data_IF_047557773929
#
_entry.id   IF_047557773929
#
_cell.length_a   1.000
_cell.length_b   1.000
_cell.length_c   1.000
_cell.angle_alpha   90.00
_cell.angle_beta   90.00
_cell.angle_gamma   90.00
#
_symmetry.space_group_name_H-M   'P 1'
#
loop_
_entity.id
_entity.type
_entity.pdbx_description
1 polymer ?
#
# COMPACT_ATOMS: atom_id res chain seq x y z
N UNK A 1 7.26 -7.48 35.79
CA UNK A 1 7.02 -6.09 34.96
C UNK A 1 5.94 -6.91 33.65
N UNK A 2 4.57 -6.54 33.81
CA UNK A 2 3.78 -6.91 33.11
C UNK A 2 4.09 -6.81 31.88
N UNK A 3 4.00 -7.78 30.89
CA UNK A 3 4.42 -7.75 29.63
C UNK A 3 3.33 -7.49 28.86
N UNK A 4 2.77 -6.05 29.12
CA UNK A 4 1.19 -5.83 28.36
C UNK A 4 1.19 -5.68 27.03
N UNK A 5 2.64 -5.67 26.22
CA UNK A 5 2.67 -6.30 24.77
C UNK A 5 2.55 -7.57 24.29
N UNK A 6 2.68 -8.45 24.90
CA UNK A 6 1.75 -9.66 24.36
C UNK A 6 0.74 -10.41 25.10
N UNK A 7 0.10 -9.67 26.16
CA UNK A 7 -1.55 -9.36 26.53
C UNK A 7 -2.24 -8.92 25.15
N UNK A 8 -2.15 -7.50 24.74
CA UNK A 8 -2.68 -6.74 23.39
C UNK A 8 -1.54 -6.15 22.53
N UNK A 9 -1.23 -7.06 21.99
CA UNK A 9 0.03 -7.07 20.71
C UNK A 9 -0.56 -5.64 19.66
N UNK A 10 -2.32 -5.77 19.25
CA UNK A 10 -2.73 -5.26 18.35
C UNK A 10 -3.49 -3.81 19.17
N UNK A 11 -3.49 -2.95 18.50
CA UNK A 11 -3.98 -1.22 19.51
C UNK A 11 -4.79 -0.92 18.47
N UNK A 12 -4.78 -1.04 17.50
CA UNK A 12 -5.71 -0.19 16.06
C UNK A 12 -7.10 -1.50 16.11
N UNK A 13 -8.28 -0.76 15.43
CA UNK A 13 -8.98 -1.64 14.46
C UNK A 13 -8.68 -1.55 13.27
N UNK A 14 -9.06 -3.03 12.50
CA UNK A 14 -8.67 -2.94 11.18
C UNK A 14 -9.50 -2.10 10.50
N UNK A 15 -10.77 -1.48 11.10
CA UNK A 15 -11.22 -0.40 10.20
C UNK A 15 -11.20 1.30 10.15
N UNK A 16 -10.73 1.58 11.49
CA UNK A 16 -10.05 2.93 12.10
C UNK A 16 -8.77 3.13 11.44
N UNK A 17 -8.34 4.57 11.40
CA UNK A 17 -7.02 4.87 10.97
C UNK A 17 -5.91 4.31 12.42
N UNK A 18 -5.11 4.10 11.96
CA UNK A 18 -3.74 3.58 13.02
C UNK A 18 -3.50 4.88 13.49
N UNK A 19 -3.80 5.10 14.71
CA UNK A 19 -3.47 6.38 15.24
C UNK A 19 -2.63 5.76 16.73
N UNK A 20 -2.23 4.68 16.89
CA UNK A 20 -1.40 4.12 18.32
C UNK A 20 -0.21 3.18 17.38
N UNK A 21 0.78 3.01 17.87
CA UNK A 21 1.39 1.96 17.99
C UNK A 21 2.49 1.95 19.38
N UNK A 22 3.09 0.52 19.39
CA UNK A 22 3.99 0.26 20.65
C UNK A 22 5.46 0.69 20.01
N UNK A 23 5.98 1.65 21.08
CA UNK A 23 7.24 1.92 20.13
C UNK A 23 8.38 0.30 20.72
N UNK A 24 9.31 0.35 19.57
CA UNK A 24 10.15 -0.85 19.37
C UNK A 24 11.97 -0.14 19.47
N UNK A 25 12.67 -0.61 20.75
CA UNK A 25 14.00 -0.12 20.66
C UNK A 25 14.65 -0.71 19.51
N UNK A 26 16.14 -0.51 19.20
CA UNK A 26 16.92 -0.68 18.12
C UNK A 26 17.20 -1.61 17.77
N UNK A 27 16.87 -3.09 18.62
CA UNK A 27 16.87 -4.42 18.47
C UNK A 27 15.29 -5.03 17.83
N UNK A 28 14.28 -4.08 17.73
CA UNK A 28 13.14 -4.30 17.67
C UNK A 28 12.29 -4.86 18.74
N UNK A 29 12.72 -4.81 19.87
CA UNK A 29 11.96 -5.51 21.09
C UNK A 29 11.11 -4.08 21.70
N UNK A 30 9.94 -4.63 22.13
CA UNK A 30 8.80 -3.95 22.61
C UNK A 30 9.43 -3.31 23.77
N UNK A 31 9.23 -1.74 24.01
CA UNK A 31 9.84 -1.18 24.99
C UNK A 31 7.99 -1.30 26.26
N UNK A 32 7.08 -1.54 26.06
CA UNK A 32 6.01 -1.72 26.46
C UNK A 32 5.35 -0.37 26.76
N UNK A 33 6.12 1.04 25.75
CA UNK A 33 5.50 2.45 25.63
C UNK A 33 4.43 2.21 24.28
N UNK A 34 3.32 2.94 24.36
CA UNK A 34 2.33 3.18 23.50
C UNK A 34 2.74 5.05 23.07
N UNK A 35 2.75 4.85 21.33
CA UNK A 35 2.83 6.07 21.20
C UNK A 35 1.54 6.32 19.95
N UNK A 36 1.19 7.59 20.13
CA UNK A 36 -0.23 8.23 19.88
C UNK A 36 -0.01 8.66 18.66
N UNK A 37 0.37 7.85 17.67
CA UNK A 37 0.58 7.96 16.46
C UNK A 37 0.82 6.88 15.40
N UNK A 38 0.40 7.11 14.25
CA UNK A 38 0.91 6.08 13.15
C UNK A 38 1.96 5.71 13.09
N UNK A 39 2.69 4.84 13.27
CA UNK A 39 4.07 3.85 12.86
C UNK A 39 4.19 4.41 11.67
N UNK A 40 5.62 4.59 11.52
CA UNK A 40 5.98 5.23 10.13
C UNK A 40 6.84 4.09 9.53
N UNK A 41 6.16 4.06 8.30
CA UNK A 41 7.10 2.94 7.45
C UNK A 41 9.01 3.02 7.60
N UNK A 42 9.57 1.33 8.17
CA UNK A 42 11.20 1.50 7.95
C UNK A 42 11.12 -0.04 7.34
N UNK A 43 12.01 -0.26 6.76
CA UNK A 43 12.55 -1.60 6.39
C UNK A 43 13.50 -1.74 7.89
N UNK A 44 13.23 -2.59 8.36
CA UNK A 44 13.88 -3.44 9.57
C UNK A 44 14.86 -4.75 8.45
N UNK A 45 15.73 -5.10 8.16
CA UNK A 45 16.40 -6.23 7.83
C UNK A 45 16.71 -6.91 9.16
N UNK A 46 15.73 -8.17 8.80
CA UNK A 46 15.81 -9.08 10.17
C UNK A 46 17.05 -9.68 10.04
N UNK A 47 18.21 -9.22 10.41
CA UNK A 47 19.32 -9.90 10.33
C UNK A 47 19.54 -10.78 11.58
N UNK A 48 19.27 -11.93 12.17
CA UNK A 48 19.20 -12.84 13.26
C UNK A 48 21.11 -12.39 13.89
N UNK A 49 20.93 -11.45 14.78
CA UNK A 49 22.41 -11.61 15.59
C UNK A 49 23.02 -12.87 16.05
N UNK A 50 24.12 -13.44 15.15
CA UNK A 50 24.75 -14.64 15.57
C UNK A 50 24.74 -14.81 17.32
N UNK A 51 24.40 -15.72 18.11
CA UNK A 51 24.21 -16.07 19.65
C UNK A 51 25.34 -16.53 20.24
N UNK A 52 26.54 -15.89 19.10
CA UNK A 52 27.82 -16.58 19.86
C UNK A 52 28.84 -15.22 19.41
N UNK A 53 29.25 -13.95 19.92
CA UNK A 53 30.31 -13.22 19.55
C UNK A 53 31.60 -13.81 20.31
N UNK A 54 32.24 -14.93 19.48
CA UNK A 54 33.44 -15.25 20.12
C UNK A 54 34.27 -13.60 19.45
N UNK A 55 35.21 -13.51 20.56
CA UNK A 55 36.18 -12.05 20.21
C UNK A 55 37.41 -12.81 19.03
N UNK A 56 36.86 -12.76 17.74
CA UNK A 56 38.14 -12.74 17.15
C UNK A 56 38.14 -11.57 16.21
N UNK A 57 39.28 -11.33 15.93
CA UNK A 57 39.68 -10.12 14.89
C UNK A 57 39.62 -9.88 13.54
N UNK A 58 38.13 -10.84 12.93
CA UNK A 58 38.14 -10.70 11.40
C UNK A 58 37.00 -10.15 11.83
N UNK A 59 36.56 -9.10 11.16
CA UNK A 59 35.12 -8.48 10.94
C UNK A 59 35.35 -8.65 9.14
N UNK A 60 33.93 -9.72 9.69
CA UNK A 60 33.66 -10.72 8.22
C UNK A 60 32.21 -9.78 7.80
N UNK A 61 32.83 -9.05 6.41
CA UNK A 61 31.94 -7.82 5.82
C UNK A 61 30.47 -8.86 6.10
N UNK A 62 29.59 -7.96 6.79
CA UNK A 62 27.76 -7.95 6.54
C UNK A 62 27.67 -8.21 5.03
N UNK A 63 27.53 -9.50 4.66
CA UNK A 63 27.32 -10.16 3.13
C UNK A 63 25.96 -9.34 3.03
N UNK A 64 26.18 -8.39 2.42
CA UNK A 64 25.02 -7.82 1.32
C UNK A 64 24.47 -8.93 0.47
N UNK A 65 23.11 -9.11 1.20
CA UNK A 65 22.33 -9.73 0.05
C UNK A 65 21.92 -9.43 -0.82
N UNK A 66 22.97 -9.82 -1.90
CA UNK A 66 22.74 -8.81 -3.56
C UNK A 66 21.33 -9.38 -3.66
N UNK A 67 20.45 -8.45 -3.98
CA UNK A 67 19.20 -8.33 -5.20
C UNK A 67 20.33 -8.31 -6.28
N UNK A 68 19.96 -9.16 -7.43
CA UNK A 68 21.03 -9.50 -8.65
C UNK A 68 21.46 -8.16 -9.30
N UNK A 69 22.72 -8.18 -9.30
CA UNK A 69 23.29 -7.18 -9.73
C UNK A 69 24.40 -6.12 -9.20
N UNK A 70 25.28 -6.86 -8.57
CA UNK A 70 26.50 -6.01 -8.32
C UNK A 70 27.39 -4.81 -8.13
N UNK A 71 25.75 -3.49 -8.00
CA UNK A 71 26.82 -2.55 -8.47
C UNK A 71 25.89 -1.61 -6.80
N UNK A 72 25.78 -1.27 -5.90
CA UNK A 72 25.64 -0.27 -5.00
C UNK A 72 26.33 -0.21 -3.64
N UNK A 73 26.63 1.28 -4.26
CA UNK A 73 27.61 1.85 -3.23
C UNK A 73 26.52 2.21 -1.91
N UNK A 74 27.10 2.17 -0.70
CA UNK A 74 26.43 2.65 0.66
C UNK A 74 25.26 3.92 0.02
N UNK A 75 25.72 4.96 -0.84
CA UNK A 75 25.22 5.97 -0.76
C UNK A 75 23.91 5.88 -1.95
N UNK A 76 23.62 4.55 -2.33
CA UNK A 76 23.02 4.27 -3.76
C UNK A 76 21.42 3.65 -3.25
N UNK A 77 22.09 3.16 -1.93
CA UNK A 77 20.76 2.86 -1.24
C UNK A 77 19.49 4.08 -1.16
N UNK A 78 18.53 4.04 -2.41
CA UNK A 78 17.21 4.36 -2.66
C UNK A 78 16.87 4.09 -1.36
N UNK A 79 16.09 5.31 -0.59
CA UNK A 79 15.45 5.00 0.77
C UNK A 79 14.05 4.84 -0.02
N UNK A 80 13.48 4.00 -0.05
CA UNK A 80 12.18 3.80 -0.57
C UNK A 80 11.37 4.29 0.96
N UNK A 81 11.65 4.36 1.94
CA UNK A 81 11.42 4.80 3.37
C UNK A 81 10.79 6.09 3.49
N UNK A 82 11.75 6.98 2.62
CA UNK A 82 11.34 8.13 2.70
C UNK A 82 10.24 8.78 1.74
N UNK A 83 9.79 7.46 0.26
CA UNK A 83 8.84 7.70 -0.75
C UNK A 83 7.61 7.52 0.14
N UNK A 84 7.67 6.85 0.47
CA UNK A 84 6.24 5.93 1.39
C UNK A 84 5.96 6.76 2.60
N UNK A 85 6.72 7.32 3.59
CA UNK A 85 5.72 8.23 4.33
C UNK A 85 5.36 9.50 3.46
N UNK A 86 6.07 9.84 2.57
CA UNK A 86 5.86 11.01 1.97
C UNK A 86 4.20 10.87 1.39
N UNK A 87 4.39 9.86 0.74
CA UNK A 87 2.85 9.59 -0.03
C UNK A 87 1.61 9.63 0.74
N UNK A 88 2.14 8.85 2.02
CA UNK A 88 1.18 8.42 3.33
C UNK A 88 0.32 10.30 3.79
N UNK A 89 1.65 10.82 3.88
CA UNK A 89 1.46 12.49 4.15
C UNK A 89 0.69 13.21 3.30
N UNK A 90 0.64 12.81 2.40
CA UNK A 90 -0.07 13.43 1.08
C UNK A 90 -1.25 12.69 1.20
N UNK A 91 -1.75 11.72 0.96
CA UNK A 91 -2.85 11.07 1.07
C UNK A 91 -3.56 11.20 2.55
N UNK A 92 -3.04 11.25 3.89
CA UNK A 92 -3.70 11.16 5.17
C UNK A 92 -4.02 13.12 4.95
N UNK A 93 -3.39 13.92 4.50
CA UNK A 93 -3.68 15.22 3.94
C UNK A 93 -5.27 15.64 3.06
N UNK A 94 -4.88 14.62 2.00
CA UNK A 94 -5.99 14.72 0.86
C UNK A 94 -7.50 14.31 1.75
N UNK A 95 -7.63 13.12 2.33
CA UNK A 95 -8.32 12.57 2.92
C UNK A 95 -9.23 13.45 4.50
N UNK A 96 -8.28 14.63 5.14
CA UNK A 96 -8.65 15.41 5.69
C UNK A 96 -9.70 16.80 5.00
N UNK A 97 -9.58 17.00 3.93
CA UNK A 97 -10.73 17.65 2.99
C UNK A 97 -12.12 17.59 2.99
N UNK A 98 -12.88 17.89 3.94
CA UNK A 98 -14.38 17.62 4.52
C UNK A 98 -15.42 17.78 3.16
N UNK A 99 -15.19 18.05 2.12
CA UNK A 99 -15.87 19.07 1.23
C UNK A 99 -15.67 17.87 0.04
N UNK A 100 -16.29 16.52 -0.43
CA UNK A 100 -16.21 15.50 -1.57
C UNK A 100 -15.93 16.81 -2.74
N UNK A 101 -16.49 17.85 -2.95
CA UNK A 101 -15.96 18.77 -4.30
C UNK A 101 -15.22 19.10 -4.39
N UNK A 102 -14.07 19.34 -3.14
CA UNK A 102 -12.75 20.04 -3.42
C UNK A 102 -11.16 18.52 -3.45
N UNK A 103 -12.20 16.82 -3.61
CA UNK A 103 -11.15 16.04 -3.32
C UNK A 103 -10.66 15.85 -4.78
N UNK A 104 -10.64 16.95 -5.63
CA UNK A 104 -10.06 16.82 -7.20
C UNK A 104 -9.82 15.91 -7.72
N UNK A 105 -11.05 14.81 -7.29
CA UNK A 105 -11.31 13.31 -8.34
C UNK A 105 -13.08 13.96 -9.17
N UNK A 106 -12.75 12.72 -9.95
CA UNK A 106 -13.88 12.80 -11.32
C UNK A 106 -15.45 12.31 -9.62
N UNK A 107 -16.47 12.93 -10.48
CA UNK A 107 -17.75 12.47 -9.94
C UNK A 107 -17.88 10.95 -10.05
N UNK A 108 -17.42 9.99 -10.67
CA UNK A 108 -17.34 9.01 -10.27
C UNK A 108 -16.29 8.05 -9.11
N UNK A 109 -15.66 8.90 -9.16
CA UNK A 109 -14.41 8.24 -7.95
C UNK A 109 -15.12 8.87 -7.02
N UNK A 110 -15.80 10.09 -6.78
CA UNK A 110 -16.14 10.88 -5.44
C UNK A 110 -17.31 9.86 -5.00
N UNK A 111 -18.04 9.63 -5.67
CA UNK A 111 -18.95 8.30 -5.23
C UNK A 111 -18.68 7.30 -4.62
N UNK A 112 -17.17 6.55 -5.44
CA UNK A 112 -16.99 5.12 -4.87
C UNK A 112 -15.93 5.70 -3.63
N UNK A 113 -15.40 6.95 -3.15
CA UNK A 113 -14.84 7.32 -2.01
C UNK A 113 -15.71 7.40 -0.93
N UNK A 114 -16.87 8.22 -1.54
CA UNK A 114 -17.98 8.50 -0.60
C UNK A 114 -18.65 7.02 -0.05
N UNK A 115 -18.88 5.87 -0.76
CA UNK A 115 -19.42 4.32 -0.68
C UNK A 115 -18.59 3.26 0.12
N UNK A 116 -16.92 4.26 -0.16
CA UNK A 116 -15.87 3.17 1.13
C UNK A 116 -15.57 3.82 1.85
N UNK A 117 -15.53 5.01 2.18
CA UNK A 117 -15.72 5.61 3.48
C UNK A 117 -16.44 6.13 4.77
N UNK A 118 -18.16 6.49 4.08
CA UNK A 118 -19.35 6.41 4.89
C UNK A 118 -19.96 5.49 4.81
N UNK A 119 -20.52 4.65 3.79
CA UNK A 119 -21.26 4.11 3.39
C UNK A 119 -21.68 3.08 4.52
N UNK A 120 -23.19 2.83 5.50
CA UNK A 120 -23.65 2.20 6.45
C UNK A 120 -23.48 1.01 6.06
N UNK A 121 -22.06 -0.12 5.81
CA UNK A 121 -22.21 -1.54 5.65
C UNK A 121 -23.09 -2.44 6.47
N UNK A 122 -24.09 -3.20 6.30
CA UNK A 122 -25.11 -4.05 6.94
C UNK A 122 -24.18 -4.84 7.74
N UNK A 123 -23.12 -5.70 7.05
CA UNK A 123 -21.91 -6.72 7.07
C UNK A 123 -20.74 -6.10 6.35
N UNK A 124 -20.12 -6.96 5.68
CA UNK A 124 -18.92 -6.69 5.00
C UNK A 124 -18.75 -5.84 4.46
N UNK A 125 -17.63 -4.78 5.80
CA UNK A 125 -17.02 -3.29 5.22
C UNK A 125 -15.38 -3.79 4.91
N UNK A 126 -15.06 -2.83 3.91
CA UNK A 126 -13.78 -2.72 3.91
C UNK A 126 -12.99 -2.31 5.19
N UNK A 127 -11.75 -3.41 4.96
CA UNK A 127 -10.38 -2.82 5.56
C UNK A 127 -9.92 -1.00 5.46
N UNK A 128 -9.50 -0.67 6.56
CA UNK A 128 -8.65 0.74 6.83
C UNK A 128 -7.63 0.62 5.28
N UNK A 129 -7.22 -0.12 5.68
CA UNK A 129 -5.57 -1.10 4.42
C UNK A 129 -6.06 -0.93 3.04
N UNK A 130 -7.77 -1.65 2.88
CA UNK A 130 -7.83 -1.93 1.41
C UNK A 130 -8.51 -0.59 0.83
N UNK A 131 -8.80 0.31 1.86
CA UNK A 131 -9.28 1.90 1.48
C UNK A 131 -8.26 2.79 1.17
N UNK A 132 -6.94 2.91 2.00
CA UNK A 132 -6.12 3.10 1.94
C UNK A 132 -5.25 2.97 0.40
N UNK A 133 -4.63 1.42 0.36
CA UNK A 133 -4.31 1.07 -1.18
C UNK A 133 -5.28 1.94 -1.91
N UNK A 134 -6.43 1.35 -2.01
CA UNK A 134 -7.60 2.02 -3.44
C UNK A 134 -7.23 3.84 -3.59
N UNK A 135 -7.38 4.81 -2.63
CA UNK A 135 -7.29 5.85 -2.28
C UNK A 135 -5.59 6.29 -2.53
N UNK A 136 -4.64 5.39 -2.13
CA UNK A 136 -3.36 5.56 -2.75
C UNK A 136 -3.37 6.35 -4.49
N UNK A 137 -3.58 5.02 -4.62
CA UNK A 137 -3.89 4.55 -6.42
C UNK A 137 -4.48 5.77 -7.17
N UNK A 138 -6.05 6.24 -6.11
CA UNK A 138 -6.39 6.56 -7.20
C UNK A 138 -5.83 8.32 -6.90
N UNK A 139 -5.15 8.86 -5.32
CA UNK A 139 -4.41 10.06 -5.72
C UNK A 139 -3.57 10.43 -6.27
N UNK A 140 -2.46 9.21 -6.81
CA UNK A 140 -0.77 9.20 -7.45
C UNK A 140 -2.03 9.28 -9.13
N UNK A 141 -3.23 8.67 -9.55
CA UNK A 141 -4.21 8.81 -11.02
C UNK A 141 -4.33 10.56 -11.15
N UNK A 142 -5.60 10.56 -10.28
CA UNK A 142 -6.40 11.82 -9.91
C UNK A 142 -5.82 12.66 -9.78
N UNK A 143 -5.28 13.25 -8.62
CA UNK A 143 -5.04 14.05 -8.02
C UNK A 143 -3.70 14.25 -7.82
N UNK A 144 -2.64 13.81 -7.96
CA UNK A 144 -0.82 14.04 -7.98
C UNK A 144 -0.55 15.17 -8.90
N UNK A 145 -1.31 14.76 -10.27
CA UNK A 145 -1.07 15.32 -11.65
C UNK A 145 -1.67 16.99 -11.59
N UNK A 146 -2.15 17.46 -10.86
CA UNK A 146 -2.59 19.00 -10.96
C UNK A 146 -1.93 19.53 -9.71
N UNK A 147 -0.78 19.16 -8.98
CA UNK A 147 -0.30 19.52 -7.44
C UNK A 147 0.81 19.58 -7.98
N UNK A 148 1.96 20.53 -7.33
CA UNK A 148 3.39 20.44 -7.57
C UNK A 148 4.07 19.50 -6.66
N UNK A 149 3.75 19.61 -5.42
CA UNK A 149 4.02 18.26 -4.68
C UNK A 149 4.02 16.97 -5.29
N UNK A 150 2.50 16.89 -5.76
CA UNK A 150 2.09 15.65 -6.57
C UNK A 150 2.84 15.29 -8.10
N UNK A 151 3.21 15.72 -8.49
CA UNK A 151 4.09 16.27 -9.67
C UNK A 151 5.35 15.48 -9.21
N UNK A 152 6.14 16.61 -8.46
CA UNK A 152 7.31 15.86 -8.17
C UNK A 152 7.60 14.18 -7.84
N UNK A 153 6.22 13.83 -6.69
CA UNK A 153 6.26 12.23 -5.99
C UNK A 153 5.90 11.52 -7.89
N UNK A 154 5.21 12.23 -8.56
CA UNK A 154 5.21 11.16 -10.00
C UNK A 154 6.38 10.90 -10.61
N UNK A 155 7.43 12.50 -10.61
CA UNK A 155 8.39 12.26 -11.26
C UNK A 155 9.99 11.24 -10.64
N UNK A 156 9.33 11.13 -9.35
CA UNK A 156 10.48 9.96 -9.14
C UNK A 156 10.22 8.77 -9.00
N UNK A 157 8.64 8.48 -8.81
CA UNK A 157 8.36 7.02 -8.88
C UNK A 157 8.69 6.91 -10.44
N UNK A 158 8.24 7.50 -11.43
CA UNK A 158 9.23 7.65 -12.80
C UNK A 158 9.94 7.02 -12.82
N UNK A 159 11.11 8.37 -12.21
CA UNK A 159 12.81 7.65 -12.09
C UNK A 159 12.81 6.39 -11.93
N UNK A 160 12.50 6.17 -10.66
CA UNK A 160 13.01 4.67 -9.64
C UNK A 160 12.17 3.28 -10.47
N UNK A 161 11.31 3.61 -11.56
CA UNK A 161 10.61 2.71 -12.60
C UNK A 161 11.62 2.54 -13.50
N UNK A 162 12.26 3.24 -14.24
CA UNK A 162 12.87 3.47 -15.60
C UNK A 162 14.38 3.25 -15.03
N UNK A 163 14.68 3.61 -13.91
CA UNK A 163 16.10 2.84 -13.58
C UNK A 163 15.84 1.33 -13.38
N UNK A 164 14.78 0.70 -12.80
CA UNK A 164 14.39 -1.08 -12.57
C UNK A 164 14.32 -1.54 -13.78
N UNK A 165 13.82 -0.97 -14.70
CA UNK A 165 12.74 -1.62 -15.92
C UNK A 165 12.33 -0.46 -17.03
N UNK A 166 13.06 0.04 -17.76
CA UNK A 166 12.58 1.00 -18.99
C UNK A 166 11.31 0.73 -19.70
N UNK A 167 10.68 1.72 -19.92
CA UNK A 167 9.32 1.39 -21.06
C UNK A 167 8.61 0.89 -20.01
N UNK A 168 8.15 0.71 -18.66
CA UNK A 168 7.62 -0.12 -17.86
C UNK A 168 7.09 1.18 -16.41
N UNK A 169 6.34 1.51 -16.64
CA UNK A 169 5.60 1.94 -15.01
C UNK A 169 4.90 1.24 -14.10
N UNK A 170 5.48 0.93 -12.78
CA UNK A 170 5.15 -0.03 -11.75
C UNK A 170 5.04 1.06 -10.39
N UNK A 171 3.82 0.07 -10.13
CA UNK A 171 3.32 1.16 -8.63
C UNK A 171 2.80 -0.31 -8.21
N UNK A 172 3.97 -0.36 -6.59
CA UNK A 172 3.76 -1.81 -5.72
C UNK A 172 2.90 -1.39 -4.83
N UNK A 173 1.55 -2.03 -4.44
CA UNK A 173 0.80 -2.03 -3.11
C UNK A 173 0.81 -2.96 -2.07
N UNK A 174 1.57 -3.09 -1.10
CA UNK A 174 2.26 -4.04 -0.66
C UNK A 174 1.07 -4.23 0.99
N UNK A 175 0.91 -5.23 1.00
CA UNK A 175 -0.54 -5.81 1.77
C UNK A 175 -0.26 -7.05 2.10
N UNK A 176 -0.17 -7.33 3.46
CA UNK A 176 -0.17 -8.51 4.51
C UNK A 176 -0.88 -9.81 4.01
N UNK A 177 -0.74 -10.93 4.35
CA UNK A 177 -1.89 -11.94 3.96
C UNK A 177 -3.01 -11.81 4.95
N UNK A 178 -3.86 -12.29 4.56
CA UNK A 178 -5.60 -11.71 5.30
C UNK A 178 -5.60 -10.60 4.93
N UNK A 179 -5.06 -9.66 4.63
CA UNK A 179 -5.91 -8.19 4.22
C UNK A 179 -6.46 -8.23 2.91
N UNK A 180 -6.76 -8.97 2.47
CA UNK A 180 -7.85 -8.76 1.45
C UNK A 180 -7.40 -8.57 0.28
N UNK A 181 -6.38 -8.71 -0.50
CA UNK A 181 -5.22 -8.31 -1.30
C UNK A 181 -6.26 -8.25 -2.89
N UNK A 182 -7.40 -9.18 -3.27
CA UNK A 182 -8.19 -9.45 -4.04
C UNK A 182 -9.35 -8.74 -3.71
N UNK A 183 -9.87 -8.07 -2.39
CA UNK A 183 -10.93 -7.02 -2.74
C UNK A 183 -10.11 -5.77 -3.17
N UNK A 184 -8.98 -5.23 -2.59
CA UNK A 184 -8.42 -4.37 -3.44
C UNK A 184 -8.35 -4.21 -4.98
N UNK A 185 -8.16 -5.43 -5.40
CA UNK A 185 -8.40 -5.69 -6.98
C UNK A 185 -9.48 -5.73 -7.62
N UNK A 186 -10.30 -6.12 -7.04
CA UNK A 186 -11.87 -5.58 -6.93
C UNK A 186 -12.32 -4.02 -6.79
N UNK A 187 -11.73 -3.24 -5.92
CA UNK A 187 -12.00 -1.97 -5.73
C UNK A 187 -11.32 -1.35 -7.24
N UNK A 188 -10.14 -1.36 -7.56
CA UNK A 188 -9.35 -1.12 -8.66
C UNK A 188 -10.20 -0.92 -10.36
N UNK A 189 -10.53 -2.31 -9.72
CA UNK A 189 -11.11 -2.91 -11.10
C UNK A 189 -12.64 -1.94 -11.32
N UNK A 190 -13.36 -1.82 -10.38
CA UNK A 190 -14.37 -1.33 -10.45
C UNK A 190 -14.11 0.30 -10.59
N UNK A 191 -13.22 1.08 -9.84
CA UNK A 191 -12.52 2.44 -10.10
C UNK A 191 -12.34 2.86 -12.00
N UNK A 192 -11.43 2.00 -12.36
CA UNK A 192 -10.97 1.98 -13.71
C UNK A 192 -12.09 1.61 -14.40
N UNK A 193 -12.61 0.89 -14.36
CA UNK A 193 -13.97 0.50 -15.35
C UNK A 193 -15.03 1.82 -15.50
N UNK A 194 -15.43 2.14 -14.06
CA UNK A 194 -16.80 2.30 -14.17
C UNK A 194 -16.15 4.27 -14.88
N UNK A 195 -15.11 4.45 -14.55
CA UNK A 195 -14.53 5.91 -15.46
C UNK A 195 -13.85 5.97 -16.69
N UNK A 196 -13.45 4.69 -17.01
CA UNK A 196 -13.23 4.23 -18.69
C UNK A 196 -14.49 4.57 -19.55
N UNK A 197 -15.73 3.73 -18.53
CA UNK A 197 -17.07 3.95 -19.57
C UNK A 197 -17.64 5.09 -19.07
N UNK A 198 -17.67 5.97 -18.16
CA UNK A 198 -18.14 7.14 -18.31
C UNK A 198 -17.39 8.05 -18.77
N UNK A 199 -16.04 7.72 -18.88
CA UNK A 199 -15.09 8.80 -19.47
C UNK A 199 -14.48 8.65 -21.09
N UNK A 200 -15.25 8.13 -21.92
CA UNK A 200 -14.72 6.87 -23.26
C UNK A 200 -13.39 7.95 -23.48
N UNK A 201 -13.50 9.18 -23.86
CA UNK A 201 -12.48 10.37 -24.13
C UNK A 201 -11.21 10.29 -23.17
N UNK A 202 -11.33 10.17 -21.75
CA UNK A 202 -10.04 10.03 -21.34
C UNK A 202 -9.01 8.80 -21.44
N UNK A 203 -7.82 9.37 -21.50
CA UNK A 203 -6.99 7.77 -21.91
C UNK A 203 -6.19 8.09 -20.31
N UNK A 204 -7.11 8.12 -19.57
CA UNK A 204 -6.28 7.73 -17.92
C UNK A 204 -7.05 6.58 -17.32
N UNK A 205 -8.25 6.21 -17.93
CA UNK A 205 -8.62 4.75 -17.34
C UNK A 205 -9.08 3.48 -18.15
N UNK A 206 -8.71 2.74 -17.82
CA UNK A 206 -8.86 1.37 -18.41
C UNK A 206 -10.19 0.37 -17.92
N UNK A 207 -10.21 -0.24 -19.53
CA UNK A 207 -11.65 -1.23 -19.43
C UNK A 207 -10.82 -2.99 -19.21
N UNK A 208 -10.03 -3.34 -19.56
CA UNK A 208 -8.67 -4.08 -19.74
C UNK A 208 -7.94 -4.45 -18.61
N UNK A 209 -7.65 -5.76 -18.13
CA UNK A 209 -7.34 -5.92 -17.27
C UNK A 209 -6.63 -7.39 -17.26
N UNK A 210 -5.02 -7.29 -17.12
CA UNK A 210 -4.43 -8.94 -17.19
C UNK A 210 -3.81 -9.27 -15.64
N UNK A 211 -4.14 -10.20 -15.44
CA UNK A 211 -3.74 -10.66 -14.36
C UNK A 211 -3.01 -11.98 -14.35
N UNK A 212 -2.08 -12.07 -13.63
CA UNK A 212 -0.29 -12.92 -13.83
C UNK A 212 -0.87 -13.51 -12.31
N UNK A 213 -1.04 -14.45 -11.90
CA UNK A 213 -0.93 -15.10 -11.34
C UNK A 213 0.01 -16.73 -11.19
N UNK A 214 0.34 -17.10 -9.91
CA UNK A 214 1.72 -18.26 -10.44
C UNK A 214 1.12 -19.53 -10.69
N UNK A 215 -0.09 -20.16 -10.56
CA UNK A 215 -0.41 -21.13 -11.05
C UNK A 215 -2.10 -21.08 -11.09
N UNK A 216 -2.74 -22.20 -11.62
CA UNK A 216 -3.91 -22.55 -12.04
C UNK A 216 -5.19 -22.45 -10.85
N UNK A 217 -4.48 -23.15 -9.75
CA UNK A 217 -5.47 -23.14 -8.61
C UNK A 217 -5.44 -21.35 -8.03
N UNK A 218 -4.96 -20.47 -8.05
CA UNK A 218 -4.80 -18.97 -7.37
C UNK A 218 -5.61 -18.42 -9.10
N UNK A 219 -5.44 -18.71 -9.95
CA UNK A 219 -6.31 -17.99 -10.95
C UNK A 219 -7.97 -18.46 -11.24
N UNK A 220 -7.75 -19.47 -10.71
CA UNK A 220 -9.24 -20.33 -10.57
C UNK A 220 -9.94 -19.73 -9.36
N UNK A 221 -9.37 -19.08 -8.23
CA UNK A 221 -9.69 -18.78 -6.81
C UNK A 221 -10.07 -16.94 -7.32
N UNK A 222 -9.52 -16.12 -8.08
CA UNK A 222 -9.79 -15.29 -8.52
C UNK A 222 -10.79 -14.88 -9.50
N UNK A 223 -11.59 -16.15 -9.97
CA UNK A 223 -12.86 -15.73 -10.82
C UNK A 223 -13.92 -14.83 -10.18
N UNK A 224 -13.40 -14.96 -8.34
CA UNK A 224 -14.55 -13.50 -7.82
C UNK A 224 -14.32 -12.42 -8.73
N UNK A 225 -13.35 -12.00 -9.33
CA UNK A 225 -13.19 -10.83 -9.97
C UNK A 225 -13.62 -10.35 -11.22
N UNK A 226 -14.86 -11.51 -11.93
CA UNK A 226 -15.25 -11.56 -12.91
C UNK A 226 -16.40 -10.90 -12.66
N UNK A 227 -17.65 -10.22 -12.42
CA UNK A 227 -18.89 -10.19 -12.13
C UNK A 227 -19.53 -11.09 -13.21
N UNK A 228 -19.61 -11.15 -13.81
CA UNK A 228 -20.40 -11.93 -15.26
C UNK A 228 -20.20 -13.19 -14.90
N UNK A 229 -19.18 -14.08 -14.20
CA UNK A 229 -19.06 -15.44 -13.58
C UNK A 229 -20.36 -16.30 -13.18
N UNK A 230 -20.44 -17.14 -13.81
CA UNK A 230 -21.66 -18.15 -13.63
C UNK A 230 -21.67 -18.73 -12.64
N UNK A 231 -20.95 -18.95 -11.80
CA UNK A 231 -20.56 -19.15 -10.11
C UNK A 231 -20.53 -17.98 -9.38
N UNK A 232 -20.69 -16.28 -9.63
CA UNK A 232 -20.74 -15.51 -8.84
C UNK A 232 -21.45 -15.82 -7.61
N UNK A 233 -21.19 -15.56 -7.00
CA UNK A 233 -21.90 -15.35 -5.38
C UNK A 233 -22.78 -14.28 -4.94
N UNK A 234 -22.67 -13.31 -6.22
CA UNK A 234 -23.02 -11.82 -6.08
C UNK A 234 -24.62 -12.21 -6.83
N UNK A 235 -25.24 -13.62 -7.20
CA UNK A 235 -26.41 -13.60 -7.61
C UNK A 235 -27.28 -13.94 -7.11
N UNK A 236 -27.67 -12.98 -6.33
CA UNK A 236 -29.39 -13.14 -5.50
C UNK A 236 -30.27 -13.06 -6.13
#
# INVERSE_FOLDING_TARGET
MTEQFFEKPILNSPYAYPAHHWELDADGQPTNRILEFRRTARFVTPVPKPKKRRQSQDQQLALVLGEGAGVSTAEQLYDPTGNINAIRAHVDRWRQIPDPSQWGVTPETQRLLQHWRSHPFQGVRPFFCQVEAVETAIWLAEVAPNSAQGKATLELLQRASEQANPALERIALKLATGAGKTTVMAMLIAWQTINAVRRPQSRRFTRGFLIVTPGITIKDRLRVLQPSDPDSYYKS
#
